data_IF_034930576172
#
_entry.id   IF_034930576172
#
_cell.length_a   1.000
_cell.length_b   1.000
_cell.length_c   1.000
_cell.angle_alpha   90.00
_cell.angle_beta   90.00
_cell.angle_gamma   90.00
#
_symmetry.space_group_name_H-M   'P 1'
#
loop_
_entity.id
_entity.type
_entity.pdbx_description
1 polymer ?
#
# COMPACT_ATOMS: atom_id res chain seq x y z
N UNK A 1 1.57 -30.68 -11.02
CA UNK A 1 0.44 -29.82 -12.08
C UNK A 1 -0.86 -30.00 -10.47
N UNK A 2 -0.29 -28.56 -10.09
CA UNK A 2 -1.17 -27.93 -9.13
C UNK A 2 -2.37 -27.13 -9.70
N UNK A 3 -3.90 -28.08 -9.02
CA UNK A 3 -4.60 -27.41 -9.05
C UNK A 3 -5.07 -26.82 -7.94
N UNK A 4 -5.07 -25.89 -7.76
CA UNK A 4 -5.27 -25.21 -6.58
C UNK A 4 -6.85 -25.28 -6.36
N UNK A 5 -7.75 -26.09 -5.72
CA UNK A 5 -8.73 -25.86 -5.50
C UNK A 5 -9.28 -24.35 -5.04
N UNK A 6 -9.97 -23.98 -6.05
CA UNK A 6 -10.36 -22.55 -4.96
C UNK A 6 -11.62 -23.12 -4.28
N UNK A 7 -11.35 -22.64 -3.16
CA UNK A 7 -12.29 -23.34 -2.06
C UNK A 7 -13.82 -22.84 -2.22
N UNK A 8 -14.79 -23.68 -2.18
CA UNK A 8 -15.84 -23.11 -2.55
C UNK A 8 -16.98 -21.92 -1.86
N UNK A 9 -16.44 -22.38 -0.43
CA UNK A 9 -16.40 -21.08 0.92
C UNK A 9 -16.17 -19.66 0.35
N UNK A 10 -14.99 -19.88 -0.22
CA UNK A 10 -14.59 -18.02 -0.73
C UNK A 10 -15.32 -16.77 -0.73
N UNK A 11 -16.68 -16.96 -1.33
CA UNK A 11 -17.70 -16.60 -1.71
C UNK A 11 -18.26 -15.97 -0.64
N UNK A 12 -18.78 -17.03 0.68
CA UNK A 12 -18.93 -16.86 1.75
C UNK A 12 -18.07 -16.29 3.17
N UNK A 13 -16.85 -16.73 2.73
CA UNK A 13 -16.16 -16.03 3.67
C UNK A 13 -15.64 -14.13 3.73
N UNK A 14 -16.07 -13.82 2.11
CA UNK A 14 -15.85 -12.83 1.22
C UNK A 14 -17.25 -11.66 1.65
N UNK A 15 -18.18 -12.53 2.22
CA UNK A 15 -19.56 -11.80 2.25
C UNK A 15 -19.44 -11.13 3.91
N UNK A 16 -19.12 -12.56 4.98
CA UNK A 16 -18.79 -12.42 5.98
C UNK A 16 -17.79 -11.72 6.18
N UNK A 17 -16.15 -11.18 5.86
CA UNK A 17 -15.86 -10.27 5.67
C UNK A 17 -16.67 -9.11 5.94
N UNK A 18 -17.31 -8.49 4.76
CA UNK A 18 -17.99 -7.37 4.13
C UNK A 18 -18.97 -7.11 5.30
N UNK A 19 -20.03 -7.76 5.53
CA UNK A 19 -20.90 -7.91 6.29
C UNK A 19 -20.60 -7.61 7.88
N UNK A 20 -19.48 -8.27 8.55
CA UNK A 20 -18.96 -7.48 9.60
C UNK A 20 -18.38 -6.30 9.95
N UNK A 21 -17.59 -5.73 8.45
CA UNK A 21 -17.11 -4.17 8.40
C UNK A 21 -17.71 -3.26 8.34
N UNK A 22 -18.78 -3.75 7.37
CA UNK A 22 -20.02 -2.69 7.54
C UNK A 22 -20.55 -2.75 8.43
N UNK A 23 -21.13 -3.87 9.73
CA UNK A 23 -21.61 -3.70 10.94
C UNK A 23 -21.07 -2.69 11.90
N UNK A 24 -19.64 -2.56 11.51
CA UNK A 24 -18.73 -1.90 11.82
C UNK A 24 -19.05 -0.04 11.82
N UNK A 25 -18.86 -0.20 10.46
CA UNK A 25 -19.21 1.56 10.19
C UNK A 25 -20.62 1.68 10.52
N UNK A 26 -21.77 0.65 10.55
CA UNK A 26 -23.36 1.39 10.89
C UNK A 26 -22.96 2.26 12.13
N UNK A 27 -22.14 1.29 13.57
CA UNK A 27 -22.00 1.50 14.65
C UNK A 27 -21.10 2.64 14.88
N UNK A 28 -20.49 3.23 13.72
CA UNK A 28 -19.77 4.40 13.74
C UNK A 28 -18.30 4.33 14.38
N UNK A 29 -18.15 2.35 14.26
CA UNK A 29 -17.01 2.39 15.08
C UNK A 29 -15.46 2.17 13.65
N UNK A 30 -15.34 3.02 12.78
CA UNK A 30 -14.86 3.17 11.60
C UNK A 30 -13.47 2.27 11.79
N UNK A 31 -12.20 2.75 12.49
CA UNK A 31 -10.96 1.75 12.88
C UNK A 31 -11.74 0.54 13.10
N UNK A 32 -12.41 -0.24 13.69
CA UNK A 32 -12.37 -1.28 13.67
C UNK A 32 -13.03 -2.07 12.15
N UNK A 33 -13.67 -1.14 11.45
CA UNK A 33 -14.16 -1.94 10.07
C UNK A 33 -12.85 -1.73 9.23
N UNK A 34 -12.00 -0.55 9.12
CA UNK A 34 -10.56 -0.43 8.70
C UNK A 34 -9.56 -2.25 8.78
N UNK A 35 -9.64 -2.00 10.26
CA UNK A 35 -8.89 -3.06 10.71
C UNK A 35 -9.19 -4.84 9.87
N UNK A 36 -10.53 -4.68 9.67
CA UNK A 36 -11.48 -5.84 9.29
C UNK A 36 -11.34 -5.75 7.61
N UNK A 37 -11.39 -4.85 7.32
CA UNK A 37 -10.98 -4.97 5.47
C UNK A 37 -9.21 -5.15 5.95
N UNK A 38 -8.20 -4.64 6.13
CA UNK A 38 -7.21 -4.61 6.03
C UNK A 38 -6.76 -6.09 6.23
N UNK A 39 -7.38 -6.98 7.35
CA UNK A 39 -7.36 -8.17 7.36
C UNK A 39 -8.14 -9.25 6.52
N UNK A 40 -8.80 -8.73 5.90
CA UNK A 40 -9.95 -9.82 4.64
C UNK A 40 -8.56 -9.20 3.20
N UNK A 41 -8.10 -7.53 3.26
CA UNK A 41 -6.92 -7.68 2.31
C UNK A 41 -5.25 -8.89 2.37
N UNK A 42 -5.23 -9.51 3.61
CA UNK A 42 -4.37 -10.21 3.83
C UNK A 42 -4.70 -11.50 3.39
N UNK A 43 -6.05 -11.90 3.93
CA UNK A 43 -6.71 -13.16 3.40
C UNK A 43 -6.79 -13.22 1.70
N UNK A 44 -7.46 -12.50 1.20
CA UNK A 44 -7.92 -12.23 0.22
C UNK A 44 -7.51 -10.87 -0.82
N UNK A 45 -6.29 -11.25 -1.19
CA UNK A 45 -5.64 -10.11 -1.85
C UNK A 45 -6.05 -9.31 -3.13
N UNK A 46 -6.76 -11.00 -3.75
CA UNK A 46 -7.32 -10.35 -5.21
C UNK A 46 -8.42 -9.86 -5.44
N UNK A 47 -8.99 -9.80 -4.51
CA UNK A 47 -10.60 -9.61 -4.19
C UNK A 47 -10.43 -8.32 -4.26
N UNK A 48 -10.71 -7.19 -5.12
CA UNK A 48 -10.89 -5.53 -5.62
C UNK A 48 -11.58 -4.88 -4.36
N UNK A 49 -12.63 -5.26 -3.90
CA UNK A 49 -13.70 -4.59 -3.27
C UNK A 49 -13.12 -4.35 -1.82
N UNK A 50 -11.92 -5.04 -1.03
CA UNK A 50 -11.70 -4.94 0.51
C UNK A 50 -10.26 -3.97 -0.11
N UNK A 51 -9.80 -3.74 -0.70
CA UNK A 51 -9.10 -2.70 -1.60
C UNK A 51 -9.68 -0.98 -1.44
N UNK A 52 -10.90 -1.38 -2.25
CA UNK A 52 -11.74 -0.32 -2.57
C UNK A 52 -12.69 0.16 -1.49
N UNK A 53 -13.12 -0.74 -0.46
CA UNK A 53 -13.79 -0.17 0.87
C UNK A 53 -12.68 0.04 1.56
N UNK A 54 -11.35 0.06 2.14
CA UNK A 54 -10.42 0.35 2.48
C UNK A 54 -9.90 2.15 2.46
N UNK A 55 -10.04 2.20 1.03
CA UNK A 55 -9.20 3.40 0.31
C UNK A 55 -10.75 4.65 1.09
N UNK A 56 -12.03 3.92 0.66
CA UNK A 56 -13.40 4.55 1.02
C UNK A 56 -13.12 4.96 2.14
N UNK A 57 -13.08 4.34 3.79
CA UNK A 57 -12.55 4.76 4.80
C UNK A 57 -11.23 5.70 4.60
N UNK A 58 -10.68 5.72 3.90
CA UNK A 58 -9.54 6.51 4.05
C UNK A 58 -9.75 7.88 3.52
N UNK A 59 -10.94 7.76 2.38
CA UNK A 59 -11.34 9.13 1.83
C UNK A 59 -12.24 9.84 2.69
N UNK A 60 -13.29 9.11 3.67
CA UNK A 60 -14.44 9.98 4.65
C UNK A 60 -13.29 10.03 5.65
N UNK A 61 -12.19 10.26 5.70
CA UNK A 61 -11.78 10.43 7.09
C UNK A 61 -10.53 11.93 6.04
N UNK A 62 -10.71 11.90 5.01
CA UNK A 62 -9.69 13.01 4.59
C UNK A 62 -8.81 12.65 4.35
N UNK A 63 -8.23 11.59 4.42
CA UNK A 63 -6.69 10.64 3.72
C UNK A 63 -6.22 10.54 2.87
N UNK A 64 -6.58 11.15 1.66
CA UNK A 64 -6.32 11.13 0.59
C UNK A 64 -5.30 10.35 0.14
N UNK A 65 -3.66 10.87 0.40
CA UNK A 65 -2.47 9.96 0.64
C UNK A 65 -2.89 8.38 0.98
N UNK A 66 -3.27 7.89 2.08
CA UNK A 66 -3.48 7.01 2.32
C UNK A 66 -4.56 5.76 1.27
N UNK A 67 -5.48 6.28 1.22
CA UNK A 67 -6.64 5.81 0.17
C UNK A 67 -5.98 5.78 -0.98
N UNK A 68 -4.91 6.68 -1.69
CA UNK A 68 -4.34 6.80 -2.84
C UNK A 68 -3.42 5.60 -3.22
N UNK A 69 -2.21 5.17 -1.73
CA UNK A 69 -1.57 4.08 -1.70
C UNK A 69 -2.48 2.61 -1.23
N UNK A 70 -3.88 2.72 -0.80
CA UNK A 70 -4.65 1.42 -0.67
C UNK A 70 -4.98 1.13 -2.15
N UNK A 71 -5.00 1.91 -2.84
CA UNK A 71 -5.68 1.47 -4.43
C UNK A 71 -4.38 1.23 -4.98
N UNK A 72 -3.26 1.42 -4.64
CA UNK A 72 -1.81 1.27 -6.00
C UNK A 72 -1.37 -0.10 -5.28
N UNK A 73 -1.68 -0.30 -4.19
CA UNK A 73 -1.36 -1.54 -3.84
C UNK A 73 -2.52 -2.37 -3.97
N UNK A 74 -3.41 -2.12 -4.15
CA UNK A 74 -4.48 -3.45 -5.02
C UNK A 74 -4.32 -3.51 -5.95
N UNK A 75 -4.22 -2.60 -6.88
CA UNK A 75 -4.24 -2.11 -8.31
C UNK A 75 -3.19 -3.16 -8.95
N UNK A 76 -2.35 -3.20 -7.95
CA UNK A 76 -0.69 -3.55 -8.47
C UNK A 76 -1.16 -5.30 -8.12
N UNK A 77 -1.48 -5.59 -7.36
CA UNK A 77 -1.91 -7.33 -7.22
C UNK A 77 -2.84 -7.67 -7.67
N UNK A 78 -4.00 -7.19 -7.79
CA UNK A 78 -5.54 -7.49 -8.44
C UNK A 78 -4.89 -7.38 -10.28
N UNK A 79 -4.26 -6.42 -10.41
CA UNK A 79 -4.25 -6.12 -12.01
C UNK A 79 -3.12 -7.08 -12.47
N UNK A 80 -2.69 -8.43 -11.85
CA UNK A 80 -1.81 -9.15 -12.52
C UNK A 80 -2.80 -10.47 -12.60
N UNK A 81 -4.27 -10.83 -12.37
CA UNK A 81 -4.91 -11.46 -12.29
C UNK A 81 -6.47 -11.23 -13.21
N UNK A 82 -6.83 -10.14 -12.41
CA UNK A 82 -8.06 -9.34 -13.20
C UNK A 82 -7.57 -7.95 -13.68
N UNK A 83 -7.21 -7.60 -14.75
CA UNK A 83 -6.58 -6.66 -15.78
C UNK A 83 -7.41 -5.42 -15.29
N UNK A 84 -8.75 -5.52 -15.42
CA UNK A 84 -9.83 -4.54 -15.60
C UNK A 84 -9.70 -4.09 -14.60
N UNK A 85 -9.95 -4.52 -13.37
CA UNK A 85 -10.17 -4.06 -11.71
C UNK A 85 -8.59 -3.57 -11.37
N UNK A 86 -7.85 -4.02 -11.54
CA UNK A 86 -6.29 -3.31 -11.47
C UNK A 86 -6.45 -1.88 -11.82
N UNK A 87 -6.75 -1.88 -13.19
CA UNK A 87 -6.33 -0.86 -14.06
C UNK A 87 -7.17 0.47 -13.45
N UNK A 88 -8.83 0.28 -12.91
CA UNK A 88 -9.80 1.22 -12.81
C UNK A 88 -8.82 1.85 -11.18
N UNK A 89 -8.58 0.72 -10.11
CA UNK A 89 -8.05 1.05 -8.98
C UNK A 89 -6.90 2.05 -8.80
N UNK A 90 -5.47 1.51 -9.59
CA UNK A 90 -4.85 2.61 -10.28
C UNK A 90 -5.11 4.05 -10.78
N UNK A 91 -5.92 4.29 -11.73
CA UNK A 91 -6.45 5.50 -12.73
C UNK A 91 -7.28 6.12 -11.24
N UNK A 92 -7.45 5.42 -10.39
CA UNK A 92 -8.31 5.86 -8.96
C UNK A 92 -7.29 6.41 -8.20
N UNK A 93 -5.99 5.78 -7.75
CA UNK A 93 -5.07 6.19 -7.45
C UNK A 93 -4.42 7.43 -7.88
N UNK A 94 -4.38 7.90 -9.26
CA UNK A 94 -4.01 8.89 -9.80
C UNK A 94 -5.03 9.71 -10.02
N UNK A 95 -5.82 9.89 -9.67
CA UNK A 95 -7.09 10.59 -9.99
C UNK A 95 -7.13 11.48 -7.95
N UNK A 96 -6.46 10.93 -6.70
CA UNK A 96 -6.29 11.03 -6.01
C UNK A 96 -4.94 11.50 -5.59
N UNK A 97 -3.93 11.03 -6.29
CA UNK A 97 -2.41 11.90 -6.36
C UNK A 97 -2.24 11.45 -7.54
N UNK A 98 -2.26 12.33 -8.51
CA UNK A 98 -1.60 12.35 -9.55
C UNK A 98 -0.26 12.15 -10.30
N UNK A 99 0.78 12.43 -9.31
CA UNK A 99 2.07 12.28 -9.18
C UNK A 99 2.64 10.78 -8.37
N UNK A 100 1.96 10.11 -8.07
CA UNK A 100 2.16 8.75 -7.38
C UNK A 100 2.68 7.31 -8.22
N UNK A 101 4.11 7.50 -8.05
CA UNK A 101 5.06 7.26 -9.04
C UNK A 101 4.48 5.87 -8.97
N UNK A 102 4.38 5.12 -7.98
CA UNK A 102 3.74 3.54 -7.97
C UNK A 102 2.96 3.03 -8.83
N UNK A 103 1.73 3.88 -8.68
CA UNK A 103 0.40 3.78 -9.67
C UNK A 103 0.90 3.94 -10.62
N UNK A 104 1.96 4.55 -11.60
CA UNK A 104 1.61 5.08 -12.63
C UNK A 104 2.60 4.26 -13.15
N UNK A 105 3.89 3.51 -12.20
CA UNK A 105 4.62 2.26 -12.67
C UNK A 105 3.56 1.18 -12.89
N UNK A 106 2.90 0.89 -12.13
CA UNK A 106 2.05 -0.24 -12.01
C UNK A 106 0.92 -0.20 -13.18
N UNK A 107 0.44 0.87 -13.57
CA UNK A 107 -0.58 0.93 -14.67
C UNK A 107 -0.14 1.41 -16.11
N UNK A 108 0.82 1.25 -16.00
CA UNK A 108 1.70 1.77 -17.41
C UNK A 108 2.07 0.30 -18.47
N UNK A 109 2.29 -0.98 -17.93
CA UNK A 109 2.37 -1.93 -18.36
C UNK A 109 0.94 -2.75 -18.54
N UNK A 110 -0.29 -2.77 -17.61
CA UNK A 110 -1.82 -3.04 -17.90
C UNK A 110 -2.24 -2.10 -19.06
N UNK A 111 -2.02 -0.81 -19.27
CA UNK A 111 -2.48 -0.06 -20.54
C UNK A 111 -1.62 -0.51 -21.35
N UNK A 112 -0.51 -0.71 -21.57
CA UNK A 112 0.37 -1.48 -22.97
C UNK A 112 0.23 -2.83 -23.38
N UNK A 113 -0.64 -3.33 -22.09
CA UNK A 113 -0.99 -4.58 -22.63
C UNK A 113 -2.66 -4.94 -23.00
N UNK A 114 -3.28 -3.85 -22.94
CA UNK A 114 -4.84 -3.16 -23.57
C UNK A 114 -4.51 -2.67 -24.68
N UNK A 115 -3.48 -2.13 -25.27
CA UNK A 115 -2.98 -1.34 -26.60
C UNK A 115 -2.82 -0.14 -26.62
N UNK A 116 -3.19 -0.08 -25.11
CA UNK A 116 -3.76 1.80 -24.46
C UNK A 116 -1.65 2.47 -24.64
N UNK A 117 -1.25 2.28 -25.69
CA UNK A 117 0.27 2.64 -25.56
C UNK A 117 0.90 3.87 -25.27
N UNK A 118 -0.32 4.83 -26.22
CA UNK A 118 0.00 6.04 -25.85
C UNK A 118 -0.17 6.84 -24.67
N UNK A 119 -1.10 6.37 -24.11
CA UNK A 119 -1.47 6.81 -22.80
C UNK A 119 -0.35 6.09 -21.71
N UNK A 120 -0.08 5.24 -21.80
CA UNK A 120 0.67 4.62 -20.95
C UNK A 120 2.43 5.23 -21.20
N UNK A 121 2.68 5.65 -22.25
CA UNK A 121 4.00 6.60 -22.43
C UNK A 121 3.99 8.00 -21.73
N UNK A 122 2.74 8.47 -22.24
CA UNK A 122 2.57 9.69 -21.43
C UNK A 122 2.26 9.78 -19.93
N UNK A 123 1.81 9.18 -19.68
CA UNK A 123 1.94 8.82 -18.16
C UNK A 123 3.49 8.37 -17.26
N UNK A 124 3.97 7.66 -18.16
CA UNK A 124 5.83 7.36 -17.92
C UNK A 124 6.54 8.64 -18.21
N UNK A 125 6.11 9.31 -18.83
CA UNK A 125 6.84 10.84 -19.57
C UNK A 125 6.62 12.14 -18.09
N UNK A 126 5.26 11.53 -17.71
CA UNK A 126 5.15 13.19 -16.50
C UNK A 126 5.96 12.61 -14.98
N UNK A 127 6.40 11.88 -14.99
CA UNK A 127 6.81 11.35 -13.42
C UNK A 127 8.32 11.68 -14.32
N UNK A 128 8.61 11.26 -15.47
CA UNK A 128 10.06 10.47 -15.90
C UNK A 128 11.16 11.67 -15.32
N UNK A 129 10.91 13.27 -14.55
CA UNK A 129 11.67 14.14 -14.11
C UNK A 129 11.57 14.12 -12.61
N UNK A 130 11.13 13.37 -12.04
CA UNK A 130 11.05 12.94 -10.63
C UNK A 130 11.57 12.05 -9.67
N UNK A 131 11.78 10.83 -11.16
CA UNK A 131 12.70 9.26 -10.83
C UNK A 131 14.19 9.83 -11.09
N UNK A 132 14.51 8.80 -10.32
CA UNK A 132 15.93 8.37 -10.14
C UNK A 132 16.13 7.04 -10.13
N UNK A 133 18.10 6.93 -10.35
CA UNK A 133 18.10 5.40 -10.22
C UNK A 133 17.55 4.24 -10.71
N UNK A 134 16.72 3.48 -10.22
CA UNK A 134 16.31 2.00 -10.59
C UNK A 134 15.11 2.00 -10.97
N UNK A 135 14.49 3.38 -10.26
CA UNK A 135 12.80 3.47 -10.65
C UNK A 135 12.97 4.33 -12.19
N UNK A 136 13.62 5.23 -12.65
CA UNK A 136 14.05 5.70 -13.90
C UNK A 136 14.42 4.80 -14.91
N UNK A 137 15.51 4.20 -14.39
CA UNK A 137 15.41 2.65 -15.54
C UNK A 137 14.15 1.60 -15.95
N UNK A 138 13.35 1.11 -14.59
CA UNK A 138 12.03 0.55 -15.11
C UNK A 138 11.10 1.69 -16.08
N UNK A 139 11.16 2.96 -15.72
CA UNK A 139 10.08 4.08 -16.56
C UNK A 139 10.53 3.68 -18.05
N UNK A 140 11.93 3.88 -18.06
CA UNK A 140 12.73 4.31 -19.70
C UNK A 140 12.20 2.90 -20.06
N UNK A 141 12.44 1.79 -19.32
CA UNK A 141 12.51 0.74 -20.50
C UNK A 141 10.89 0.18 -20.58
N UNK A 142 10.09 0.30 -20.09
CA UNK A 142 8.16 0.52 -20.08
C UNK A 142 8.35 1.65 -21.41
N UNK A 143 8.72 2.71 -21.11
CA UNK A 143 8.63 3.49 -22.37
C UNK A 143 9.35 2.90 -23.94
N UNK A 144 10.44 2.19 -23.71
CA UNK A 144 10.78 1.81 -25.09
C UNK A 144 10.20 0.57 -25.64
N UNK A 145 9.46 -0.22 -24.12
CA UNK A 145 8.60 -1.12 -24.60
C UNK A 145 7.30 -0.97 -25.10
N UNK A 146 6.82 0.53 -24.97
CA UNK A 146 5.50 1.34 -25.65
C UNK A 146 5.65 1.56 -26.81
N UNK A 147 6.86 2.07 -27.36
CA UNK A 147 7.45 2.65 -28.62
C UNK A 147 8.41 2.57 -28.80
N UNK A 148 9.15 1.66 -29.26
CA UNK A 148 10.21 0.64 -29.94
C UNK A 148 10.87 1.88 -31.06
N UNK A 149 11.76 2.73 -30.11
CA UNK A 149 12.43 3.24 -31.36
C UNK A 149 13.92 4.13 -30.75
N UNK A 150 14.49 4.48 -31.58
CA UNK A 150 16.10 4.48 -31.63
C UNK A 150 16.84 5.27 -30.84
N UNK A 151 15.45 6.73 -30.83
CA UNK A 151 15.59 7.39 -29.17
C UNK A 151 15.56 7.23 -28.03
N UNK A 152 14.25 6.47 -28.10
CA UNK A 152 14.18 5.24 -26.46
C UNK A 152 15.20 4.51 -26.26
N UNK A 153 15.59 3.90 -27.32
CA UNK A 153 16.89 2.68 -26.91
C UNK A 153 18.04 3.39 -26.59
N UNK A 154 18.08 4.65 -27.01
CA UNK A 154 19.45 5.78 -26.51
C UNK A 154 19.48 5.98 -25.08
N UNK A 155 17.92 6.68 -24.41
CA UNK A 155 17.36 6.85 -24.23
C UNK A 155 17.42 6.06 -22.18
N UNK A 156 16.94 4.70 -22.91
CA UNK A 156 17.91 3.70 -21.99
C UNK A 156 19.21 3.35 -21.75
N UNK A 157 20.12 3.45 -22.68
CA UNK A 157 21.17 3.17 -22.45
C UNK A 157 22.08 4.15 -22.04
N UNK A 158 21.37 5.25 -21.78
CA UNK A 158 22.41 6.44 -21.09
C UNK A 158 22.22 6.40 -19.59
N UNK A 159 21.28 5.54 -19.57
CA UNK A 159 20.87 5.82 -17.52
C UNK A 159 21.89 5.05 -16.68
N UNK A 160 22.57 6.32 -16.51
CA UNK A 160 23.54 5.31 -14.94
C UNK A 160 23.16 4.29 -14.47
N UNK A 161 23.77 2.75 -14.90
CA UNK A 161 24.10 2.10 -13.92
C UNK A 161 24.62 2.30 -12.56
N UNK A 162 24.04 2.16 -11.68
CA UNK A 162 24.52 1.92 -10.13
C UNK A 162 25.17 0.89 -10.52
N UNK A 163 26.59 0.35 -10.67
CA UNK A 163 27.15 -0.71 -10.20
C UNK A 163 26.87 -0.56 -8.50
N UNK A 164 26.25 -1.86 -8.52
CA UNK A 164 26.30 -1.81 -6.90
C UNK A 164 27.88 -1.68 -6.11
N UNK A 165 28.47 -0.86 -5.60
CA UNK A 165 29.53 -0.75 -4.94
C UNK A 165 28.58 -2.24 -3.49
N UNK A 166 28.73 -3.43 -3.59
CA UNK A 166 28.89 -3.97 -2.89
C UNK A 166 29.42 -3.45 -1.42
N UNK A 167 28.67 -3.23 -0.51
CA UNK A 167 29.14 -3.24 0.92
C UNK A 167 30.23 -4.24 0.87
N UNK A 168 31.69 -4.06 1.57
CA UNK A 168 32.41 -4.59 1.86
C UNK A 168 31.58 -5.74 3.46
N UNK A 169 31.56 -7.11 3.59
CA UNK A 169 31.06 -7.53 4.78
C UNK A 169 31.51 -6.85 6.01
N UNK A 170 30.74 -6.82 6.70
CA UNK A 170 30.71 -5.44 7.81
C UNK A 170 31.45 -6.97 9.02
N UNK A 171 32.76 -6.40 9.02
CA UNK A 171 33.66 -6.59 10.20
C UNK A 171 33.09 -6.42 11.45
N UNK A 172 32.38 -7.51 11.43
CA UNK A 172 32.11 -7.84 13.25
C UNK A 172 33.19 -7.13 14.20
N UNK A 173 32.11 -6.47 14.67
CA UNK A 173 33.43 -6.06 15.89
C UNK A 173 33.51 -7.02 17.14
N UNK A 174 34.59 -7.91 17.23
CA UNK A 174 35.05 -9.24 17.91
C UNK A 174 34.33 -8.48 19.56
N UNK A 175 33.75 -9.56 19.85
CA UNK A 175 33.47 -9.98 21.50
C UNK A 175 34.33 -9.59 22.29
N UNK A 176 34.75 -8.23 23.12
CA UNK A 176 34.87 -8.23 24.55
C UNK A 176 33.98 -8.71 24.94
N UNK A 177 33.77 -9.52 25.59
CA UNK A 177 33.63 -10.29 27.19
C UNK A 177 34.32 -9.46 27.93
N UNK A 178 33.37 -8.48 28.89
CA UNK A 178 33.34 -8.01 30.21
C UNK A 178 32.14 -8.58 30.83
N UNK A 179 32.15 -9.94 31.67
CA UNK A 179 31.40 -9.65 32.90
C UNK A 179 31.57 -8.95 33.74
N UNK A 180 30.54 -8.50 34.60
CA UNK A 180 30.49 -8.16 35.49
C UNK A 180 28.68 -7.99 36.10
N UNK A 181 27.79 -8.66 36.57
CA UNK A 181 27.95 -8.75 37.84
C UNK A 181 27.26 -6.97 38.16
N UNK A 182 25.95 -6.84 38.35
CA UNK A 182 24.94 -6.75 39.65
C UNK A 182 23.06 -6.98 38.88
N UNK A 183 22.91 -7.79 39.25
CA UNK A 183 21.54 -7.37 39.54
C UNK A 183 21.86 -7.11 40.73
N UNK A 184 20.37 -6.09 41.21
CA UNK A 184 19.52 -5.94 42.28
C UNK A 184 18.48 -6.61 41.48
N UNK A 185 17.23 -6.92 41.96
CA UNK A 185 16.19 -6.93 42.60
C UNK A 185 15.45 -5.93 43.40
N UNK A 186 15.03 -4.52 43.04
CA UNK A 186 13.89 -4.38 43.61
C UNK A 186 13.93 -2.71 43.11
N UNK A 187 12.03 -3.30 42.18
CA UNK A 187 11.65 -1.82 41.91
C UNK A 187 10.15 -2.52 41.63
N UNK A 188 9.53 -3.20 42.31
CA UNK A 188 8.10 -3.79 42.74
C UNK A 188 7.84 -3.04 43.24
N UNK A 189 7.63 -2.03 43.60
CA UNK A 189 6.34 -1.10 43.66
C UNK A 189 6.45 0.51 44.05
N UNK A 190 5.05 1.06 43.61
CA UNK A 190 4.85 2.76 43.68
C UNK A 190 5.02 3.29 42.10
N UNK A 191 4.09 2.53 41.30
CA UNK A 191 3.44 3.61 40.45
C UNK A 191 1.62 3.46 39.89
N UNK A 192 1.58 2.65 41.30
CA UNK A 192 -0.19 2.94 41.29
C UNK A 192 -0.64 3.73 41.96
N UNK A 193 -0.73 4.82 41.83
CA UNK A 193 -1.37 6.39 41.99
C UNK A 193 -1.87 7.32 40.83
N UNK A 194 -2.80 7.71 40.55
CA UNK A 194 -3.09 8.92 39.58
C UNK A 194 -3.42 8.58 38.16
N UNK A 195 -4.07 8.08 37.89
CA UNK A 195 -5.60 9.00 37.14
C UNK A 195 -6.91 7.95 37.45
N UNK A 196 -7.62 8.61 38.66
CA UNK A 196 -8.95 8.19 38.19
C UNK A 196 -9.40 9.86 38.46
N UNK A 197 -9.74 10.30 37.70
CA UNK A 197 -10.00 12.08 37.51
C UNK A 197 -10.83 12.60 36.21
N UNK A 198 -11.47 11.83 35.29
CA UNK A 198 -12.32 12.77 34.13
C UNK A 198 -13.62 11.93 33.93
N UNK A 199 -14.37 12.01 34.87
CA UNK A 199 -16.08 11.84 34.69
C UNK A 199 -16.79 12.72 36.19
N UNK A 200 -17.54 13.01 34.91
CA UNK A 200 -18.19 14.20 35.23
C UNK A 200 -17.93 15.81 34.91
N UNK A 201 -18.94 16.26 34.11
CA UNK A 201 -19.57 17.06 33.73
C UNK A 201 -19.87 17.34 32.18
N UNK A 202 -21.56 17.59 31.88
CA UNK A 202 -22.26 17.78 31.13
C UNK A 202 -22.70 17.03 30.44
N UNK A 203 -23.89 16.39 31.38
CA UNK A 203 -25.68 16.99 31.05
C UNK A 203 -26.54 17.12 31.92
N UNK A 204 -28.05 17.42 31.73
CA UNK A 204 -28.48 18.38 30.92
C UNK A 204 -29.17 19.79 31.24
N UNK A 205 -29.20 20.57 30.38
CA UNK A 205 -30.13 21.53 30.54
C UNK A 205 -31.49 21.65 29.49
N UNK A 206 -32.55 21.33 29.82
CA UNK A 206 -34.29 21.45 29.88
C UNK A 206 -34.07 22.83 30.31
N UNK A 207 -34.55 23.78 29.02
CA UNK A 207 -36.06 24.40 29.08
C UNK A 207 -35.89 25.60 28.03
N UNK A 208 -36.79 25.94 27.31
CA UNK A 208 -37.11 26.96 26.24
C UNK A 208 -38.39 26.33 25.39
#
# INVERSE_FOLDING_TARGET
MLWRDRPKDAGGAVASFRHAAEEHLHKGFVERALCVYLQARREFPLEPVFHMEAARVHLERGRRADAAVVLAEGGREVGRARRADGIEMLRGALGLQPGHVQATLALAPLLREEGQRKEARQLLERIEPSLRGATLRSARWEMFRAAPGLRAGWRWMTTPGRRRKSSPPNERPELKEEADLHEPEDRKAHLADGISRVRDVVTPSSRG
#
